data_IF_632370724489
#
_entry.id   IF_632370724489
#
_cell.length_a   1.000
_cell.length_b   1.000
_cell.length_c   1.000
_cell.angle_alpha   90.00
_cell.angle_beta   90.00
_cell.angle_gamma   90.00
#
_symmetry.space_group_name_H-M   'P 1'
#
loop_
_entity.id
_entity.type
_entity.pdbx_description
1 polymer ?
#
# COMPACT_ATOMS: atom_id res chain seq x y z
N UNK A 1 -16.23 23.33 -7.43
CA UNK A 1 -16.22 22.92 -8.57
C UNK A 1 -15.38 21.72 -8.34
N UNK A 2 -16.27 20.38 -8.51
CA UNK A 2 -15.23 19.05 -7.92
C UNK A 2 -15.35 18.56 -9.29
N UNK A 3 -13.91 17.97 -9.46
CA UNK A 3 -13.91 16.96 -10.89
C UNK A 3 -13.98 15.56 -10.46
N UNK A 4 -15.14 14.74 -10.62
CA UNK A 4 -14.38 12.64 -10.60
C UNK A 4 -14.27 12.03 -11.86
N UNK A 5 -12.84 11.57 -11.66
CA UNK A 5 -12.88 10.52 -12.53
C UNK A 5 -12.74 9.65 -12.14
N UNK A 6 -13.27 8.31 -13.17
CA UNK A 6 -12.86 7.02 -12.73
C UNK A 6 -11.55 6.69 -13.54
N UNK A 7 -10.63 5.90 -13.24
CA UNK A 7 -9.86 4.97 -13.97
C UNK A 7 -9.83 3.65 -13.53
N UNK A 8 -9.53 3.14 -14.66
CA UNK A 8 -9.32 1.75 -14.86
C UNK A 8 -7.76 0.97 -15.50
N UNK A 9 -6.90 1.00 -14.21
CA UNK A 9 -5.49 0.13 -14.90
C UNK A 9 -5.56 -1.17 -14.48
N UNK A 10 -5.10 -1.83 -16.42
CA UNK A 10 -4.82 -3.04 -16.74
C UNK A 10 -3.53 -3.31 -15.71
N UNK A 11 -3.27 -4.31 -15.61
CA UNK A 11 -1.91 -5.06 -15.45
C UNK A 11 -1.01 -4.17 -14.95
N UNK A 12 -1.66 -3.15 -14.25
CA UNK A 12 -0.59 -1.75 -13.68
C UNK A 12 -0.15 -2.90 -12.30
N UNK A 13 1.41 -2.34 -11.64
CA UNK A 13 1.93 -3.14 -10.54
C UNK A 13 2.05 -2.05 -9.55
N UNK A 14 0.70 -2.11 -8.85
CA UNK A 14 0.11 -1.37 -7.51
C UNK A 14 1.08 -1.88 -6.51
N UNK A 15 1.17 -0.71 -5.96
CA UNK A 15 1.91 -1.19 -4.71
C UNK A 15 0.54 -1.79 -3.67
N UNK A 16 1.38 -2.79 -3.32
CA UNK A 16 0.28 -3.93 -1.61
C UNK A 16 -0.31 -4.52 -2.99
N UNK A 17 -0.60 -4.68 -4.64
CA UNK A 17 -1.49 -5.19 -4.97
C UNK A 17 -1.25 -6.90 -4.53
N UNK A 18 -0.05 -7.46 -4.49
CA UNK A 18 0.27 -8.93 -4.17
C UNK A 18 -0.27 -9.28 -2.63
N UNK A 19 -0.14 -8.10 -2.19
CA UNK A 19 -0.35 -8.84 -0.52
C UNK A 19 -2.04 -8.45 -0.38
N UNK A 20 -3.17 -7.22 -0.78
CA UNK A 20 -4.09 -7.07 -1.07
C UNK A 20 -4.86 -8.77 -1.73
N UNK A 21 -4.15 -9.40 -2.36
CA UNK A 21 -4.71 -10.40 -3.40
C UNK A 21 -4.20 -11.71 -2.50
N UNK A 22 -3.52 -11.32 -1.49
CA UNK A 22 -3.83 -12.61 -0.35
C UNK A 22 -4.69 -12.93 0.92
N UNK A 23 -5.31 -11.24 0.98
CA UNK A 23 -6.15 -11.40 1.94
C UNK A 23 -7.80 -10.58 1.11
N UNK A 24 -8.52 -11.00 0.43
CA UNK A 24 -9.96 -10.32 -0.35
C UNK A 24 -10.26 -10.44 0.58
N UNK A 25 -10.40 -8.72 0.59
CA UNK A 25 -11.42 -8.10 1.62
C UNK A 25 -11.00 -7.07 2.38
N UNK A 26 -9.50 -7.57 1.95
CA UNK A 26 -8.72 -6.23 2.83
C UNK A 26 -9.14 -4.99 2.33
N UNK A 27 -9.12 -3.57 2.54
CA UNK A 27 -9.22 -2.38 1.86
C UNK A 27 -7.93 -1.76 2.63
N UNK A 28 -7.25 -0.83 1.48
CA UNK A 28 -6.07 -0.04 1.61
C UNK A 28 -6.65 1.59 1.56
N UNK A 29 -6.64 2.16 2.44
CA UNK A 29 -6.98 3.41 2.62
C UNK A 29 -5.61 4.34 2.71
N UNK A 30 -4.84 5.12 1.45
CA UNK A 30 -3.56 6.01 1.82
C UNK A 30 -3.83 7.32 2.93
N UNK A 31 -3.37 6.94 3.93
CA UNK A 31 -3.20 8.58 4.81
C UNK A 31 -1.88 9.44 4.33
N UNK A 32 -1.11 9.11 4.27
CA UNK A 32 -0.08 10.16 3.83
C UNK A 32 1.18 9.12 2.81
N UNK A 33 1.49 10.00 1.94
CA UNK A 33 2.86 9.47 0.76
C UNK A 33 3.90 10.41 1.08
N UNK A 34 4.89 10.46 1.47
CA UNK A 34 6.22 11.62 1.40
C UNK A 34 6.81 11.35 -0.16
N UNK A 35 7.06 12.53 -0.20
CA UNK A 35 7.54 12.48 -2.21
C UNK A 35 9.16 12.00 -1.92
N UNK A 36 9.19 10.85 -1.94
CA UNK A 36 11.11 10.54 -2.32
C UNK A 36 11.66 11.25 -2.90
N UNK A 37 12.54 12.41 -2.12
CA UNK A 37 13.67 12.66 -3.08
C UNK A 37 14.29 11.50 -3.95
N UNK A 38 14.83 11.87 -5.05
CA UNK A 38 16.12 11.53 -6.10
C UNK A 38 16.53 9.99 -5.58
N UNK A 39 16.75 10.26 -4.58
CA UNK A 39 17.90 9.60 -4.00
C UNK A 39 17.32 8.13 -2.76
N UNK A 40 16.04 8.93 -2.42
CA UNK A 40 14.91 7.71 -1.38
C UNK A 40 14.00 7.09 -1.81
N UNK A 41 13.56 5.78 -1.74
CA UNK A 41 12.22 5.41 -1.98
C UNK A 41 11.37 5.88 -1.02
N UNK A 42 10.00 6.33 -1.79
CA UNK A 42 8.91 6.98 -1.19
C UNK A 42 8.54 5.98 0.40
N UNK A 43 7.79 6.22 0.80
CA UNK A 43 6.99 6.11 2.00
C UNK A 43 5.44 6.44 2.20
N UNK A 44 5.00 5.14 1.95
CA UNK A 44 3.65 5.18 2.48
C UNK A 44 3.16 4.63 3.55
N UNK A 45 1.80 5.71 4.17
CA UNK A 45 1.25 5.39 5.11
C UNK A 45 -0.31 4.98 4.95
N UNK A 46 -0.78 3.59 5.13
CA UNK A 46 -1.80 3.25 4.90
C UNK A 46 -2.16 2.50 5.78
N UNK A 47 -3.84 2.62 6.16
CA UNK A 47 -4.78 2.11 7.02
C UNK A 47 -5.36 0.81 6.43
N UNK A 48 -4.84 -0.71 7.12
CA UNK A 48 -5.87 -0.81 6.42
C UNK A 48 -6.83 -1.36 6.83
N UNK A 49 -8.18 -2.32 6.60
CA UNK A 49 -9.19 -2.47 7.46
C UNK A 49 -10.32 -3.56 6.22
N UNK A 50 -11.26 -3.99 7.43
CA UNK A 50 -12.22 -5.14 6.77
C UNK A 50 -11.59 -6.31 6.04
N UNK A 51 -10.41 -6.61 6.22
CA UNK A 51 -10.15 -7.80 5.56
C UNK A 51 -9.42 -8.77 6.61
N UNK A 52 -8.70 -9.66 6.51
CA UNK A 52 -7.77 -11.13 7.35
C UNK A 52 -6.61 -10.23 7.08
N UNK A 53 -6.22 -9.24 8.31
CA UNK A 53 -4.85 -9.52 8.92
C UNK A 53 -3.78 -9.92 9.02
N UNK A 54 -4.05 -11.21 9.58
CA UNK A 54 -3.15 -11.91 9.40
C UNK A 54 -2.48 -12.81 7.98
N UNK A 55 -3.26 -12.91 7.39
CA UNK A 55 -3.23 -13.06 5.74
C UNK A 55 -2.71 -12.05 5.25
N UNK A 56 -3.03 -10.81 5.11
CA UNK A 56 -2.43 -9.34 4.63
C UNK A 56 -0.61 -9.75 5.23
N UNK A 57 -0.55 -9.41 6.57
CA UNK A 57 0.72 -9.32 7.41
C UNK A 57 1.76 -10.25 6.52
N UNK A 58 1.39 -11.69 6.95
CA UNK A 58 1.99 -12.97 6.24
C UNK A 58 2.39 -12.71 4.88
N UNK A 59 1.93 -11.87 4.04
CA UNK A 59 2.06 -11.81 2.45
C UNK A 59 3.23 -10.63 2.09
N UNK A 60 3.15 -9.48 2.92
CA UNK A 60 3.97 -8.19 2.91
C UNK A 60 5.26 -8.80 2.73
N UNK A 61 6.00 -9.87 3.47
CA UNK A 61 7.59 -10.29 3.34
C UNK A 61 7.66 -10.60 2.06
N UNK A 62 6.62 -11.26 1.17
CA UNK A 62 6.74 -11.80 -0.03
C UNK A 62 6.23 -10.87 -1.16
N UNK A 63 5.76 -9.71 -1.00
CA UNK A 63 5.43 -8.67 -1.69
C UNK A 63 6.50 -7.74 -2.56
N UNK A 64 7.48 -8.12 -4.05
CA UNK A 64 8.09 -7.25 -4.62
C UNK A 64 7.70 -5.75 -4.52
N UNK A 65 6.63 -5.45 -4.14
CA UNK A 65 6.31 -4.23 -4.70
C UNK A 65 6.96 -3.20 -3.14
N UNK A 66 6.90 -3.67 -1.87
CA UNK A 66 7.62 -3.35 -0.87
C UNK A 66 9.30 -3.62 -0.49
N UNK A 67 9.69 -2.78 0.08
CA UNK A 67 10.80 -3.37 1.00
C UNK A 67 10.64 -3.76 2.53
N UNK A 68 10.60 -2.45 2.96
CA UNK A 68 10.02 -2.62 4.00
C UNK A 68 8.93 -2.49 4.66
N UNK A 69 8.45 -3.16 5.84
CA UNK A 69 7.19 -2.66 6.65
C UNK A 69 7.21 -2.53 8.25
N UNK A 70 6.43 -1.73 8.53
CA UNK A 70 6.55 -1.80 10.33
C UNK A 70 4.60 -1.43 10.45
N UNK A 71 4.08 -2.34 11.33
CA UNK A 71 2.82 -2.02 11.83
C UNK A 71 2.46 -0.62 12.89
N UNK A 72 2.72 1.01 12.82
CA UNK A 72 2.60 1.85 13.36
C UNK A 72 1.65 1.99 14.64
N UNK A 73 0.52 1.22 14.11
CA UNK A 73 -0.93 1.87 15.25
C UNK A 73 -1.86 0.54 14.94
N UNK A 74 -2.48 -0.34 15.76
CA UNK A 74 -3.53 -1.18 15.65
C UNK A 74 -4.71 -0.69 16.56
N UNK A 75 -5.63 -0.81 16.07
CA UNK A 75 -6.94 -0.83 16.30
C UNK A 75 -7.76 -1.89 16.02
N UNK A 76 -8.52 -2.02 16.94
CA UNK A 76 -9.76 -3.19 16.93
C UNK A 76 -10.34 -3.34 15.32
N UNK A 77 -10.43 -2.55 15.04
CA UNK A 77 -11.00 -2.16 13.39
C UNK A 77 -10.12 -1.92 12.47
N UNK A 78 -8.93 -1.56 12.60
CA UNK A 78 -8.08 -1.17 11.88
C UNK A 78 -6.67 -0.93 11.54
N UNK A 79 -5.65 -1.29 11.34
CA UNK A 79 -4.01 -0.77 11.40
C UNK A 79 -3.49 0.02 10.43
N UNK A 80 -2.63 0.48 11.08
CA UNK A 80 -2.00 1.67 10.23
C UNK A 80 -0.75 1.40 9.99
N UNK A 81 -0.24 1.07 8.79
CA UNK A 81 1.31 0.45 8.40
C UNK A 81 2.17 1.75 7.78
N UNK A 82 3.46 2.05 7.62
CA UNK A 82 4.57 2.35 7.55
C UNK A 82 5.07 1.39 6.37
N UNK A 83 5.43 1.85 5.41
CA UNK A 83 5.48 0.97 4.22
C UNK A 83 6.90 1.52 2.97
N UNK A 84 8.04 1.10 3.26
CA UNK A 84 9.00 1.25 1.80
C UNK A 84 8.89 0.79 0.74
N UNK A 85 8.38 1.93 -0.27
CA UNK A 85 7.56 1.59 -1.86
C UNK A 85 8.89 1.02 -2.48
N UNK A 86 9.30 0.10 -3.37
CA UNK A 86 10.10 -0.45 -4.35
C UNK A 86 9.71 0.26 -5.55
N UNK A 87 10.88 1.26 -6.13
CA UNK A 87 10.30 2.02 -6.82
C UNK A 87 10.66 0.70 -8.14
N UNK A 88 11.76 0.26 -8.05
CA UNK A 88 11.85 -0.70 -9.18
C UNK A 88 10.98 -1.61 -9.95
N UNK A 89 9.78 -1.47 -9.04
CA UNK A 89 9.04 -2.63 -9.62
C UNK A 89 7.42 -2.26 -9.55
N UNK A 90 7.21 -0.94 -9.10
CA UNK A 90 5.64 -0.46 -8.85
C UNK A 90 5.32 0.47 -10.37
N UNK A 91 4.44 0.70 -10.21
CA UNK A 91 3.74 1.55 -11.09
C UNK A 91 3.00 2.69 -10.37
N UNK A 92 3.38 3.32 -8.77
CA UNK A 92 3.10 4.40 -8.19
C UNK A 92 2.94 5.32 -8.95
N UNK A 93 1.87 6.42 -9.00
CA UNK A 93 1.33 7.59 -9.84
C UNK A 93 2.12 8.58 -8.86
N UNK A 94 2.56 9.33 -9.65
CA UNK A 94 3.24 10.50 -8.46
C UNK A 94 1.85 11.20 -7.65
N UNK A 95 2.06 11.71 -6.35
CA UNK A 95 0.91 12.33 -6.07
C UNK A 95 0.26 13.66 -7.16
#
# INVERSE_FOLDING_TARGET
MSLIAELRLTDAQLVLRPSLQAAPGMTLEREWATAADRAADPVLFVWASGGDFEAFEAALPADPTIGEHECIDDRDDRRLYRVVVNRGVTTNPAP
#
